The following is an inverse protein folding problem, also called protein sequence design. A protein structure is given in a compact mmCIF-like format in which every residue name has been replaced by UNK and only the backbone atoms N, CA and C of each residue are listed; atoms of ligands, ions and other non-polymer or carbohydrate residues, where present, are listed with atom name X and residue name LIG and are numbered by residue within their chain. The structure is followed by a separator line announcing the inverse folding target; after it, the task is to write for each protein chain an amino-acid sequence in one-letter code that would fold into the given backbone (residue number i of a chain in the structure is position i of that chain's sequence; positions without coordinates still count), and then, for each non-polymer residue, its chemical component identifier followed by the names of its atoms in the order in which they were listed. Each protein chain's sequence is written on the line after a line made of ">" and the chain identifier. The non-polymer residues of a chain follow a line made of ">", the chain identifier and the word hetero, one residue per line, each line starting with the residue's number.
data_IF_059432303966
#
_entry.id   IF_059432303966
#
_cell.length_a   1.000
_cell.length_b   1.000
_cell.length_c   1.000
_cell.angle_alpha   90.00
_cell.angle_beta   90.00
_cell.angle_gamma   90.00
#
_symmetry.space_group_name_H-M   'P 1'
#
loop_
_entity.id
_entity.type
_entity.pdbx_description
1 polymer ?
#
# COMPACT_ATOMS: atom_id res chain seq x y z
N UNK A 1 -20.09 -3.79 0.46
CA UNK A 1 -18.81 -2.95 0.67
C UNK A 1 -17.89 -3.20 0.59
N UNK A 2 -16.66 -2.52 0.34
CA UNK A 2 -15.78 -3.49 -0.45
C UNK A 2 -14.30 -2.92 0.60
N UNK A 3 -13.38 -3.70 0.89
CA UNK A 3 -12.58 -4.17 2.02
C UNK A 3 -11.76 -2.79 1.80
N UNK A 4 -11.27 -2.61 3.33
CA UNK A 4 -9.87 -1.81 3.50
C UNK A 4 -8.71 -2.36 4.31
N UNK A 5 -7.46 -2.00 3.25
CA UNK A 5 -6.40 -2.91 3.53
C UNK A 5 -5.63 -2.01 3.76
N UNK A 6 -4.51 -2.09 4.83
CA UNK A 6 -2.98 -0.78 4.41
C UNK A 6 -1.93 -2.42 4.57
N UNK A 7 -1.11 -1.60 3.10
CA UNK A 7 0.14 -2.28 2.85
C UNK A 7 0.96 -1.74 3.17
N UNK A 8 1.76 -2.25 4.78
CA UNK A 8 2.90 -1.71 5.14
C UNK A 8 4.28 -2.46 4.35
N UNK A 9 4.42 -1.49 3.47
CA UNK A 9 5.59 -1.73 2.71
C UNK A 9 6.34 -0.80 2.27
N UNK A 10 7.84 -1.32 2.32
CA UNK A 10 8.98 -0.67 2.27
C UNK A 10 9.36 -1.21 0.61
N UNK A 11 9.04 -0.12 -0.10
CA UNK A 11 8.98 -0.37 -1.46
C UNK A 11 8.43 0.04 -2.71
N UNK A 12 8.65 -0.10 -3.49
CA UNK A 12 8.10 0.13 -5.30
C UNK A 12 6.55 -0.01 -5.25
N UNK A 13 5.52 0.01 -4.09
CA UNK A 13 4.05 -0.38 -4.16
C UNK A 13 3.37 -1.99 -5.09
N UNK A 14 4.04 -2.44 -5.78
CA UNK A 14 3.22 -3.67 -6.28
C UNK A 14 2.49 -4.44 -6.10
N UNK A 15 2.53 -4.12 -4.23
CA UNK A 15 1.19 -4.91 -3.45
C UNK A 15 0.49 -4.08 -3.59
N UNK A 16 0.39 -2.68 -3.38
CA UNK A 16 -0.63 -1.94 -2.99
C UNK A 16 -1.48 -1.55 -4.26
N UNK A 17 -0.95 -2.01 -5.33
CA UNK A 17 -1.25 -2.37 -7.09
C UNK A 17 -1.74 -3.42 -7.17
N UNK A 18 -1.57 -4.66 -6.68
CA UNK A 18 -2.24 -5.60 -6.85
C UNK A 18 -3.57 -5.96 -5.90
N UNK A 19 -3.44 -4.99 -4.14
CA UNK A 19 -4.56 -5.33 -3.61
C UNK A 19 -5.45 -4.04 -4.55
N UNK A 20 -5.36 -3.24 -5.04
CA UNK A 20 -6.22 -2.07 -5.60
C UNK A 20 -7.21 -2.55 -6.66
N UNK A 21 -6.05 -3.65 -7.81
CA UNK A 21 -7.11 -4.67 -8.55
C UNK A 21 -7.88 -4.94 -7.65
N UNK A 22 -7.46 -6.05 -6.87
CA UNK A 22 -8.66 -6.64 -6.22
C UNK A 22 -9.60 -6.47 -5.59
N UNK A 23 -9.56 -5.07 -4.37
CA UNK A 23 -10.41 -4.39 -3.98
C UNK A 23 -11.54 -3.52 -4.63
N UNK A 24 -10.60 -3.01 -5.31
CA UNK A 24 -11.39 -1.70 -6.08
C UNK A 24 -12.39 -2.48 -6.84
N UNK A 25 -12.72 -3.44 -7.45
CA UNK A 25 -13.31 -3.83 -7.92
C UNK A 25 -15.02 -3.64 -7.58
N UNK A 26 -14.98 -4.05 -6.35
CA UNK A 26 -15.78 -3.93 -4.96
C UNK A 26 -16.01 -2.94 -4.10
N UNK A 27 -15.45 -1.84 -4.64
CA UNK A 27 -15.33 -0.80 -4.17
C UNK A 27 -14.90 -0.42 -2.95
N UNK A 28 -13.59 -1.54 -2.48
CA UNK A 28 -12.65 -1.51 -1.65
C UNK A 28 -11.40 -0.40 -2.00
N UNK A 29 -10.72 0.04 -0.75
CA UNK A 29 -9.70 1.10 -0.61
C UNK A 29 -8.26 0.79 0.16
N UNK A 30 -7.38 0.78 -0.69
CA UNK A 30 -5.74 0.47 -0.36
C UNK A 30 -4.65 1.82 0.55
N UNK A 31 -4.67 1.56 1.66
CA UNK A 31 -3.32 2.79 1.86
C UNK A 31 -2.08 1.91 2.14
N UNK A 32 -1.15 2.58 1.61
CA UNK A 32 -0.03 1.90 1.52
C UNK A 32 0.81 2.89 2.42
N UNK A 33 1.54 2.80 3.44
CA UNK A 33 2.55 3.67 4.29
C UNK A 33 3.77 2.56 3.96
N UNK A 34 4.30 3.93 3.74
CA UNK A 34 6.21 3.65 3.99
C UNK A 34 6.51 5.34 5.00
N UNK A 35 7.90 5.44 5.01
CA UNK A 35 8.24 6.17 6.08
C UNK A 35 9.14 7.43 4.78
N UNK A 36 9.56 6.59 3.32
CA UNK A 36 10.07 7.62 2.61
C UNK A 36 9.59 7.93 1.85
N UNK A 37 9.35 9.16 1.70
CA UNK A 37 8.55 10.00 0.70
C UNK A 37 8.76 10.00 -0.75
N UNK A 38 10.03 9.76 -0.65
CA UNK A 38 10.83 9.41 -1.96
C UNK A 38 10.26 7.94 -2.56
N UNK A 39 10.36 6.64 -1.90
CA UNK A 39 9.52 5.28 -1.79
C UNK A 39 8.14 5.47 -2.55
N UNK A 40 7.16 6.54 -1.86
CA UNK A 40 6.06 6.82 -2.06
C UNK A 40 6.13 7.59 -3.21
N UNK A 41 6.91 8.68 -3.64
CA UNK A 41 6.89 9.31 -4.67
C UNK A 41 6.76 8.17 -6.22
N UNK A 42 8.17 7.53 -5.73
CA UNK A 42 8.37 6.90 -7.30
C UNK A 42 6.93 6.00 -7.33
N UNK A 43 6.32 4.95 -5.89
CA UNK A 43 5.58 4.04 -6.34
C UNK A 43 4.41 4.77 -6.86
N UNK A 44 3.71 6.00 -6.08
CA UNK A 44 2.52 6.31 -6.73
C UNK A 44 2.57 7.21 -8.60
N UNK A 45 4.01 7.44 -8.66
CA UNK A 45 3.98 7.94 -10.31
C UNK A 45 4.77 6.60 -11.02
N UNK A 46 5.17 5.84 -10.85
CA UNK A 46 4.89 4.10 -11.53
C UNK A 46 3.46 3.88 -11.73
N UNK A 47 2.28 3.83 -10.56
CA UNK A 47 0.96 3.48 -10.16
C UNK A 47 0.22 4.49 -11.44
N UNK A 48 0.77 5.55 -11.50
CA UNK A 48 0.22 6.48 -12.32
C UNK A 48 0.14 6.38 -14.21
N UNK A 49 1.39 6.18 -14.08
CA UNK A 49 2.21 5.71 -15.44
C UNK A 49 1.31 3.93 -16.17
N UNK A 50 0.71 3.16 -15.46
CA UNK A 50 0.47 2.13 -15.52
C UNK A 50 -1.01 2.16 -15.99
N UNK A 51 -1.13 3.85 -15.68
CA UNK A 51 -2.75 3.85 -16.46
C UNK A 51 -4.83 2.71 -15.81
N UNK A 52 -3.78 2.08 -14.86
CA UNK A 52 -5.21 1.10 -14.36
C UNK A 52 -6.04 1.97 -14.24
N UNK A 53 -7.40 1.62 -14.15
CA UNK A 53 -8.77 1.79 -13.86
C UNK A 53 -8.74 2.19 -12.31
N UNK A 54 -8.26 0.86 -11.65
CA UNK A 54 -7.93 0.54 -10.35
C UNK A 54 -7.02 1.39 -9.35
N UNK A 55 -6.13 1.88 -10.08
CA UNK A 55 -4.98 2.78 -8.91
C UNK A 55 -5.58 3.95 -8.25
N UNK A 56 -7.15 4.34 -9.06
CA UNK A 56 -7.71 5.49 -7.81
C UNK A 56 -8.22 5.56 -6.78
N UNK A 57 -7.73 4.25 -6.34
CA UNK A 57 -8.42 3.76 -4.90
C UNK A 57 -7.28 3.64 -3.83
N UNK A 58 -5.52 3.75 -4.43
CA UNK A 58 -4.91 3.85 -3.26
C UNK A 58 -4.81 5.09 -2.34
N UNK A 59 -4.64 5.24 -1.59
CA UNK A 59 -3.81 6.43 -0.37
C UNK A 59 -2.50 6.03 -0.13
N UNK A 60 -1.57 7.05 -0.55
CA UNK A 60 -0.27 6.82 -0.07
C UNK A 60 0.18 7.91 1.44
N UNK A 61 0.18 7.14 2.17
CA UNK A 61 0.39 7.60 3.72
C UNK A 61 2.00 7.97 4.09
N UNK A 62 2.56 8.70 4.28
CA UNK A 62 3.96 8.99 5.00
C UNK A 62 3.89 8.54 6.89
N UNK A 63 4.54 7.59 6.88
CA UNK A 63 4.50 7.22 8.74
C UNK A 63 5.34 6.10 9.08
N UNK A 64 5.71 5.47 9.96
CA UNK A 64 6.56 4.43 10.10
C UNK A 64 5.45 3.15 10.83
N UNK A 65 5.55 2.29 10.31
CA UNK A 65 5.07 0.93 10.51
C UNK A 65 4.92 0.54 11.82
N UNK A 66 5.51 1.03 12.95
CA UNK A 66 5.38 1.29 14.50
C UNK A 66 4.35 2.24 15.23
N UNK A 67 4.01 3.19 14.60
CA UNK A 67 3.19 4.30 14.90
C UNK A 67 2.41 4.68 14.23
N UNK A 68 1.13 3.92 13.83
CA UNK A 68 0.00 4.03 12.24
C UNK A 68 -0.58 4.79 12.54
N UNK A 69 -1.17 5.38 11.83
CA UNK A 69 -1.64 7.14 12.00
C UNK A 69 -3.36 6.59 11.39
N UNK A 70 -3.90 5.36 12.03
CA UNK A 70 -5.05 5.39 11.91
C UNK A 70 -6.06 4.66 12.97
N UNK A 71 -7.23 5.04 13.34
CA UNK A 71 -7.85 4.31 14.58
C UNK A 71 -7.86 2.93 14.53
N UNK A 72 -8.20 2.27 15.90
CA UNK A 72 -7.70 1.03 16.15
C UNK A 72 -8.99 0.41 15.11
N UNK A 73 -8.76 -1.18 14.80
CA UNK A 73 -9.50 -1.60 13.95
C UNK A 73 -10.10 -1.07 12.63
N UNK A 74 -9.53 0.00 11.76
CA UNK A 74 -9.76 0.33 10.79
C UNK A 74 -9.38 0.25 9.55
N UNK A 75 -8.44 -1.37 9.59
CA UNK A 75 -8.57 -2.07 8.08
C UNK A 75 -9.09 -3.31 8.52
N UNK A 76 -9.70 -4.12 7.42
CA UNK A 76 -9.93 -4.94 7.77
C UNK A 76 -8.77 -6.21 6.95
N UNK A 77 -7.90 -5.47 6.37
CA UNK A 77 -6.91 -6.57 6.52
C UNK A 77 -6.00 -5.72 5.82
N UNK A 78 -4.32 -6.35 7.02
CA UNK A 78 -2.62 -5.66 6.90
C UNK A 78 -2.04 -6.86 6.18
N UNK A 79 -1.80 -6.89 5.06
CA UNK A 79 -0.76 -8.33 4.36
C UNK A 79 0.28 -7.62 4.61
N UNK A 80 1.40 -8.39 5.00
CA UNK A 80 2.42 -8.22 5.53
C UNK A 80 3.18 -8.81 4.79
N UNK A 81 4.17 -8.41 3.80
CA UNK A 81 5.18 -9.35 2.69
C UNK A 81 6.38 -9.34 3.59
N UNK A 82 6.52 -10.63 4.02
CA UNK A 82 7.93 -11.30 4.73
C UNK A 82 9.16 -10.81 3.27
N UNK A 83 9.62 -9.76 3.15
CA UNK A 83 11.06 -9.48 2.45
C UNK A 83 12.64 -9.71 3.56
N UNK A 84 12.24 -10.96 3.76
CA UNK A 84 13.79 -11.33 4.61
C UNK A 84 14.78 -11.56 3.04
N UNK A 85 15.44 -9.89 2.81
CA UNK A 85 16.75 -9.86 2.28
C UNK A 85 17.73 -10.11 3.07
N UNK A 86 18.34 -11.33 3.07
CA UNK A 86 19.58 -11.57 3.74
C UNK A 86 20.30 -10.07 3.06
N UNK A 87 20.94 -9.67 3.65
CA UNK A 87 22.15 -8.72 3.89
C UNK A 87 23.23 -9.69 4.79
N UNK A 88 24.04 -10.31 3.92
CA UNK A 88 25.49 -11.43 4.48
C UNK A 88 25.56 -12.66 3.69
N UNK A 89 26.59 -12.14 2.66
CA UNK A 89 27.19 -13.51 1.75
C UNK A 89 28.65 -12.09 1.39
#
# INVERSE_FOLDING_TARGET
>A
MGDCVLDLCFGSGDLASHLSEKVGSNGGKVSNLDFSKEQLFMASSRQHLLAKAYCKSIKWVEGEATDVPFPDCYFDAIPVRYGFRKCGG
#
